data_IF_287976344945
#
_entry.id   IF_287976344945
#
_cell.length_a   1.000
_cell.length_b   1.000
_cell.length_c   1.000
_cell.angle_alpha   90.00
_cell.angle_beta   90.00
_cell.angle_gamma   90.00
#
_symmetry.space_group_name_H-M   'P 1'
#
loop_
_entity.id
_entity.type
_entity.pdbx_description
1 polymer ?
#
# COMPACT_ATOMS: atom_id res chain seq x y z
N UNK A 1 19.07 37.94 17.20
CA UNK A 1 17.91 37.31 16.68
C UNK A 1 18.40 36.58 15.68
N UNK A 2 18.02 35.06 16.25
CA UNK A 2 16.99 34.63 16.34
C UNK A 2 17.14 32.94 16.85
N UNK A 3 17.78 33.02 18.19
CA UNK A 3 18.04 31.98 18.99
C UNK A 3 16.60 31.28 19.80
N UNK A 4 15.73 32.63 20.03
CA UNK A 4 14.96 32.52 20.60
C UNK A 4 13.25 32.16 20.46
N UNK A 5 13.16 31.96 19.02
CA UNK A 5 11.79 31.05 18.38
C UNK A 5 12.20 29.93 18.31
N UNK A 6 13.27 28.88 18.52
CA UNK A 6 13.57 27.66 18.37
C UNK A 6 12.78 27.11 19.88
N UNK A 7 13.19 28.09 20.61
CA UNK A 7 12.91 27.42 22.39
C UNK A 7 11.71 27.51 22.37
N UNK A 8 10.57 28.23 21.57
CA UNK A 8 9.05 28.47 21.88
C UNK A 8 8.14 27.49 21.32
N UNK A 9 8.81 26.69 20.16
CA UNK A 9 7.97 25.30 19.53
C UNK A 9 8.10 24.04 20.50
N UNK A 10 8.70 24.35 21.40
CA UNK A 10 8.54 23.24 22.31
C UNK A 10 7.66 23.76 23.51
N UNK A 11 6.86 24.29 23.42
CA UNK A 11 5.34 24.86 24.07
C UNK A 11 5.10 23.88 24.65
N UNK A 12 5.14 22.73 25.00
CA UNK A 12 4.15 21.77 25.74
C UNK A 12 3.20 21.52 25.91
N UNK A 13 3.27 20.32 24.47
CA UNK A 13 2.03 18.88 24.49
C UNK A 13 1.73 18.85 25.81
N UNK A 14 0.58 19.25 26.32
CA UNK A 14 -0.56 19.30 27.56
C UNK A 14 -0.09 18.00 27.59
N UNK A 15 0.94 17.10 28.47
CA UNK A 15 1.08 15.80 28.96
C UNK A 15 -0.26 15.06 29.21
N UNK A 16 -1.39 15.88 29.80
CA UNK A 16 -2.61 14.98 29.58
C UNK A 16 -2.89 14.09 28.25
N UNK A 17 -2.68 14.97 27.18
CA UNK A 17 -3.53 15.15 25.46
C UNK A 17 -2.20 14.07 25.17
N UNK A 18 -0.95 14.42 25.29
CA UNK A 18 0.25 13.35 24.86
C UNK A 18 0.01 11.71 25.80
N UNK A 19 -0.58 11.98 26.78
CA UNK A 19 -0.68 10.23 27.42
C UNK A 19 -1.80 9.31 27.00
N UNK A 20 -2.99 10.61 26.17
CA UNK A 20 -4.28 9.80 25.81
C UNK A 20 -3.97 9.53 24.26
N UNK A 21 -2.90 10.58 23.78
CA UNK A 21 -2.72 9.93 22.46
C UNK A 21 -1.73 9.07 22.29
N UNK A 22 -0.83 8.55 23.11
CA UNK A 22 0.09 6.81 23.44
C UNK A 22 -1.09 6.15 23.83
N UNK A 23 -2.05 5.96 24.58
CA UNK A 23 -2.97 5.25 24.91
C UNK A 23 -4.11 5.09 23.69
N UNK A 24 -4.07 5.81 23.08
CA UNK A 24 -5.20 5.50 21.53
C UNK A 24 -4.05 4.90 20.73
N UNK A 25 -2.50 5.60 20.14
CA UNK A 25 -1.58 4.20 19.73
C UNK A 25 -1.81 2.73 20.23
N UNK A 26 -1.53 2.97 21.55
CA UNK A 26 -1.36 1.43 21.94
C UNK A 26 -2.73 0.59 21.64
N UNK A 27 -4.14 1.27 22.12
CA UNK A 27 -5.08 0.37 21.49
C UNK A 27 -5.75 0.03 20.07
N UNK A 28 -5.22 1.17 19.56
CA UNK A 28 -4.91 1.04 17.72
C UNK A 28 -3.93 -0.50 17.65
N UNK A 29 -2.64 -0.49 17.88
CA UNK A 29 -1.79 -1.56 18.11
C UNK A 29 -2.32 -3.09 18.62
N UNK A 30 -2.78 -2.86 19.81
CA UNK A 30 -3.46 -4.06 20.79
C UNK A 30 -4.79 -4.56 19.64
N UNK A 31 -5.11 -4.10 19.04
CA UNK A 31 -6.74 -4.52 18.00
C UNK A 31 -6.17 -4.83 16.72
N UNK A 32 -5.00 -4.99 16.03
CA UNK A 32 -4.59 -5.40 15.00
C UNK A 32 -3.83 -6.48 15.40
N UNK A 33 -2.86 -6.66 16.51
CA UNK A 33 -2.23 -7.78 16.97
C UNK A 33 -2.70 -9.52 16.57
N UNK A 34 -3.99 -9.38 17.23
CA UNK A 34 -4.80 -10.75 17.23
C UNK A 34 -5.36 -10.84 15.59
N UNK A 35 -5.36 -10.39 14.80
CA UNK A 35 -5.62 -10.33 13.28
C UNK A 35 -4.45 -10.63 12.38
N UNK A 36 -3.02 -10.40 12.69
CA UNK A 36 -2.17 -11.06 12.38
C UNK A 36 -1.65 -12.13 13.21
N UNK A 37 -2.18 -12.89 14.06
CA UNK A 37 -1.75 -14.16 14.78
C UNK A 37 -3.32 -15.11 13.94
N UNK A 38 -3.93 -14.80 13.80
CA UNK A 38 -5.26 -15.30 12.96
C UNK A 38 -4.69 -15.77 11.74
N UNK A 39 -4.20 -14.35 10.88
CA UNK A 39 -3.64 -14.62 9.82
C UNK A 39 -2.42 -15.91 9.78
N UNK A 40 -1.82 -15.54 10.38
CA UNK A 40 -0.85 -16.46 10.79
C UNK A 40 -1.27 -18.10 10.84
N UNK A 41 -2.05 -18.37 11.75
CA UNK A 41 -3.01 -19.35 11.76
C UNK A 41 -3.38 -19.71 10.33
N UNK A 42 -4.22 -19.24 9.79
CA UNK A 42 -4.28 -19.35 8.44
C UNK A 42 -3.22 -19.58 7.49
N UNK A 43 -1.95 -19.05 7.25
CA UNK A 43 -1.59 -19.18 6.33
C UNK A 43 -1.03 -20.65 6.66
N UNK A 44 -0.45 -21.30 7.73
CA UNK A 44 0.46 -22.34 8.57
C UNK A 44 -0.46 -23.88 8.08
N UNK A 45 -2.42 -23.18 8.06
CA UNK A 45 -3.06 -24.81 8.23
C UNK A 45 -3.85 -24.42 6.99
N UNK A 46 -3.81 -23.73 5.80
CA UNK A 46 -4.91 -23.59 4.93
C UNK A 46 -3.61 -23.89 3.54
N UNK A 47 -2.21 -23.98 3.81
CA UNK A 47 -0.71 -23.64 2.97
C UNK A 47 -1.46 -24.86 1.79
N UNK A 48 -2.02 -25.97 2.39
CA UNK A 48 -2.34 -26.78 1.01
C UNK A 48 -3.29 -27.08 1.02
N UNK A 49 -4.49 -26.42 1.25
CA UNK A 49 -5.71 -26.39 1.09
C UNK A 49 -6.11 -25.42 -0.31
N UNK A 50 -5.87 -24.52 -0.75
CA UNK A 50 -5.81 -23.64 -1.59
C UNK A 50 -5.00 -24.03 -2.96
N UNK A 51 -5.31 -23.46 -3.96
CA UNK A 51 -5.23 -23.41 -5.72
C UNK A 51 -3.42 -22.49 -5.17
N UNK A 52 -2.25 -23.22 -5.60
CA UNK A 52 -0.97 -22.45 -4.68
C UNK A 52 -1.31 -20.67 -5.13
N UNK A 53 -1.57 -20.51 -6.39
CA UNK A 53 -1.63 -19.21 -7.04
C UNK A 53 -2.77 -18.12 -6.41
N UNK A 54 -3.54 -18.83 -5.99
CA UNK A 54 -4.72 -18.21 -5.19
C UNK A 54 -4.44 -17.99 -3.95
N UNK A 55 -4.06 -19.10 -3.11
CA UNK A 55 -3.47 -18.88 -2.02
C UNK A 55 -1.96 -17.67 -1.61
N UNK A 56 -1.11 -17.91 -2.52
CA UNK A 56 -0.03 -17.10 -2.21
C UNK A 56 -0.03 -15.25 -2.32
N UNK A 57 -1.62 -15.05 -3.32
CA UNK A 57 -1.90 -13.75 -3.60
C UNK A 57 -2.68 -13.51 -2.32
N UNK A 58 -3.94 -14.22 -2.06
CA UNK A 58 -4.34 -13.54 -0.74
C UNK A 58 -3.63 -13.70 0.69
N UNK A 59 -2.96 -14.61 1.11
CA UNK A 59 -2.11 -14.18 2.00
C UNK A 59 -0.96 -13.01 1.76
N UNK A 60 -0.35 -12.83 0.32
CA UNK A 60 0.27 -11.75 0.59
C UNK A 60 -1.14 -10.04 0.84
N UNK A 61 -1.72 -10.48 0.13
CA UNK A 61 -2.69 -8.97 0.47
C UNK A 61 -3.19 -9.27 1.54
N UNK A 62 -3.34 -10.23 2.34
CA UNK A 62 -3.92 -9.94 4.10
C UNK A 62 -2.59 -9.47 5.20
N UNK A 63 -1.11 -10.46 4.57
CA UNK A 63 0.02 -9.75 5.55
C UNK A 63 0.09 -8.13 4.88
N UNK A 64 0.28 -7.82 3.30
CA UNK A 64 -0.11 -6.24 2.98
C UNK A 64 -0.63 -5.21 4.26
N UNK A 65 -2.66 -6.07 4.25
CA UNK A 65 -3.30 -5.05 5.11
C UNK A 65 -2.74 -5.35 6.58
N UNK A 66 -2.65 -6.33 6.96
CA UNK A 66 -2.17 -5.92 8.18
C UNK A 66 -0.81 -5.28 8.48
N UNK A 67 0.21 -5.46 8.01
CA UNK A 67 1.06 -4.58 8.06
C UNK A 67 0.98 -3.32 8.00
N UNK A 68 0.32 -3.02 7.33
CA UNK A 68 0.10 -1.13 6.45
C UNK A 68 -0.83 -0.21 7.85
N UNK A 69 -1.82 -1.72 8.29
CA UNK A 69 -2.85 -1.04 9.48
C UNK A 69 -2.15 -0.92 10.33
N UNK A 70 -0.96 -1.99 10.85
CA UNK A 70 -0.10 -1.80 12.07
C UNK A 70 0.97 -0.40 11.84
N UNK A 71 1.16 -0.11 10.95
CA UNK A 71 2.44 1.20 10.36
C UNK A 71 1.14 2.17 10.60
N UNK A 72 0.30 2.52 10.10
CA UNK A 72 -0.66 3.62 10.24
C UNK A 72 -0.87 3.85 11.58
N UNK A 73 -0.91 2.67 12.67
CA UNK A 73 -1.51 3.25 14.03
C UNK A 73 0.35 3.79 14.46
N UNK A 74 1.16 3.69 13.84
CA UNK A 74 2.22 4.36 14.51
C UNK A 74 2.72 5.80 14.08
N UNK A 75 1.97 6.15 12.97
CA UNK A 75 1.83 6.71 11.94
C UNK A 75 0.94 8.18 12.44
N UNK A 76 -0.26 7.98 13.13
CA UNK A 76 -1.25 8.41 13.86
C UNK A 76 -0.56 9.88 14.59
N UNK A 77 -0.99 11.11 14.14
CA UNK A 77 -0.63 12.59 14.73
C UNK A 77 -2.37 12.96 14.83
N UNK A 78 -2.11 14.23 16.05
CA UNK A 78 -2.78 15.38 16.47
C UNK A 78 -2.96 16.11 15.08
N UNK A 79 -2.32 16.38 13.80
CA UNK A 79 -2.31 17.05 12.78
C UNK A 79 -3.27 16.25 11.74
N UNK A 80 -3.48 15.10 11.84
CA UNK A 80 -3.87 14.46 10.76
C UNK A 80 -5.45 15.16 10.61
N UNK A 81 -5.67 15.15 9.17
CA UNK A 81 -7.22 15.43 8.64
C UNK A 81 -6.88 17.03 8.03
N UNK A 82 -5.60 17.79 8.37
CA UNK A 82 -5.69 19.37 7.85
C UNK A 82 -5.35 19.11 6.48
N UNK A 83 -5.63 19.42 5.50
CA UNK A 83 -5.22 19.25 3.95
C UNK A 83 -3.95 20.08 3.62
N UNK A 84 -3.95 21.19 4.19
CA UNK A 84 -3.05 21.34 4.12
C UNK A 84 -1.10 21.26 4.50
N UNK A 85 -1.45 20.80 5.44
CA UNK A 85 -0.60 19.69 6.02
C UNK A 85 -0.36 18.70 5.54
N UNK A 86 -1.20 17.67 4.92
CA UNK A 86 -1.12 16.67 3.94
C UNK A 86 -0.40 16.95 2.66
N UNK A 87 -0.46 17.99 2.02
CA UNK A 87 0.23 18.57 0.61
C UNK A 87 1.80 18.98 1.17
N UNK A 88 1.82 19.78 2.36
CA UNK A 88 3.05 19.93 2.70
C UNK A 88 3.78 18.64 2.94
N UNK A 89 3.42 17.88 3.42
CA UNK A 89 3.97 16.56 3.71
C UNK A 89 4.02 15.58 2.61
N UNK A 90 3.28 15.76 1.34
CA UNK A 90 3.99 14.72 0.14
C UNK A 90 5.21 15.84 -0.66
N UNK A 91 5.31 17.26 -0.15
CA UNK A 91 6.08 17.88 -0.94
C UNK A 91 7.68 17.36 -0.15
N UNK A 92 7.51 17.46 0.82
CA UNK A 92 8.14 17.07 1.64
C UNK A 92 8.76 15.72 1.12
N UNK A 93 8.00 14.71 1.36
CA UNK A 93 8.28 13.37 1.21
C UNK A 93 8.87 13.28 -0.41
N UNK A 94 8.03 13.43 -1.18
CA UNK A 94 8.85 13.02 -2.61
C UNK A 94 10.19 14.07 -2.64
N UNK A 95 10.46 15.18 -2.42
CA UNK A 95 11.75 16.22 -1.77
C UNK A 95 12.63 15.28 -2.03
N UNK A 96 12.76 14.84 -0.91
CA UNK A 96 13.57 13.97 0.22
C UNK A 96 13.91 12.42 -0.93
N UNK A 97 12.76 11.96 -1.14
CA UNK A 97 12.75 10.09 -1.97
C UNK A 97 14.19 10.84 -2.71
N UNK A 98 13.60 11.97 -4.06
CA UNK A 98 14.63 12.59 -4.74
C UNK A 98 16.25 12.81 -4.52
N UNK A 99 16.29 13.01 -3.58
CA UNK A 99 17.39 14.00 -3.15
C UNK A 99 18.46 13.30 -2.36
N UNK A 100 17.26 12.18 -1.11
CA UNK A 100 18.16 11.45 -0.40
C UNK A 100 18.22 9.97 -0.58
N UNK A 101 17.23 9.64 -1.68
CA UNK A 101 17.19 7.96 -2.12
C UNK A 101 17.01 7.12 -1.07
N UNK A 102 16.45 7.85 0.34
CA UNK A 102 16.14 7.09 1.32
C UNK A 102 15.20 8.06 2.53
N UNK A 103 14.60 7.27 3.14
CA UNK A 103 13.31 7.60 4.12
C UNK A 103 13.80 6.80 5.22
N UNK A 104 14.22 7.74 6.44
CA UNK A 104 13.77 7.67 7.63
C UNK A 104 12.39 7.62 8.13
N UNK A 105 12.35 6.73 9.59
CA UNK A 105 11.12 6.60 10.40
C UNK A 105 10.51 7.83 10.60
N UNK A 106 11.57 8.66 10.91
CA UNK A 106 10.99 10.52 11.00
C UNK A 106 10.18 10.81 10.01
N UNK A 107 10.69 10.96 8.75
CA UNK A 107 10.06 11.01 7.55
C UNK A 107 9.09 10.21 7.10
N UNK A 108 9.23 9.33 7.64
CA UNK A 108 7.52 8.32 7.07
C UNK A 108 6.67 9.05 8.37
N UNK A 109 6.69 9.47 9.42
CA UNK A 109 5.96 9.58 10.66
C UNK A 109 5.19 11.75 10.32
N UNK A 110 4.43 11.43 9.39
CA UNK A 110 3.76 12.55 8.36
C UNK A 110 2.15 11.78 8.19
N UNK A 111 1.78 13.04 7.73
CA UNK A 111 -0.32 12.59 7.97
C UNK A 111 -0.53 11.83 6.31
N UNK A 112 0.71 12.44 5.14
CA UNK A 112 0.77 11.80 4.22
C UNK A 112 0.99 10.06 3.63
N UNK A 113 1.97 9.61 4.43
CA UNK A 113 2.31 8.25 5.18
C UNK A 113 1.25 7.87 5.89
N UNK A 114 0.73 8.13 6.59
CA UNK A 114 -1.02 7.79 7.46
C UNK A 114 -1.62 7.02 6.29
N UNK A 115 -1.96 8.51 5.75
CA UNK A 115 -3.28 7.78 4.61
C UNK A 115 -2.74 6.57 3.97
N UNK A 116 -1.81 6.97 2.75
CA UNK A 116 -0.99 6.15 1.85
C UNK A 116 -1.33 4.76 2.96
N UNK A 117 -0.84 4.16 3.88
CA UNK A 117 -0.98 3.10 5.02
C UNK A 117 -2.32 2.28 5.07
N UNK A 118 -3.13 3.49 5.43
CA UNK A 118 -4.44 3.17 5.40
C UNK A 118 -5.42 2.71 3.82
N UNK A 119 -4.85 3.57 2.71
CA UNK A 119 -5.69 3.29 1.47
C UNK A 119 -4.75 1.54 0.86
N UNK A 120 -3.29 1.39 1.32
CA UNK A 120 -2.95 -0.04 0.89
C UNK A 120 -3.62 -1.15 1.36
N UNK A 121 -3.54 -0.66 2.96
CA UNK A 121 -4.22 -1.71 3.66
C UNK A 121 -6.04 -1.56 3.29
N UNK A 122 -6.55 -0.64 2.80
CA UNK A 122 -7.91 -0.98 2.60
C UNK A 122 -7.99 -1.99 0.78
N UNK A 123 -7.13 -1.52 0.40
CA UNK A 123 -6.82 -1.89 -1.20
C UNK A 123 -6.75 -3.64 -1.36
N UNK A 124 -5.75 -3.60 0.06
CA UNK A 124 -5.28 -4.97 -0.54
C UNK A 124 -6.17 -6.21 0.40
N UNK A 125 -7.41 -5.48 1.15
CA UNK A 125 -8.31 -6.12 1.98
C UNK A 125 -9.48 -6.42 0.79
N UNK A 126 -9.89 -5.41 -0.09
CA UNK A 126 -11.03 -5.86 -0.65
C UNK A 126 -10.49 -6.65 -2.39
N UNK A 127 -9.16 -6.70 -2.23
CA UNK A 127 -8.41 -7.62 -3.69
C UNK A 127 -8.81 -8.90 -2.75
N UNK A 128 -8.06 -9.39 -1.79
CA UNK A 128 -8.43 -10.10 -1.31
C UNK A 128 -9.82 -10.80 -0.86
N UNK A 129 -10.61 -9.95 -0.70
CA UNK A 129 -11.86 -10.46 -0.57
C UNK A 129 -12.46 -11.08 -2.12
N UNK A 130 -12.07 -10.31 -2.81
CA UNK A 130 -12.38 -10.19 -4.26
C UNK A 130 -11.85 -12.13 -4.86
N UNK A 131 -10.80 -12.34 -4.84
CA UNK A 131 -10.69 -13.22 -4.52
C UNK A 131 -10.92 -14.44 -3.98
N UNK A 132 -11.22 -14.62 -2.85
CA UNK A 132 -11.69 -15.11 -2.03
C UNK A 132 -13.24 -15.77 -2.43
N UNK A 133 -13.61 -14.31 -2.40
CA UNK A 133 -15.47 -14.66 -2.75
C UNK A 133 -16.05 -14.00 -3.83
N UNK A 134 -15.02 -13.78 -4.51
CA UNK A 134 -15.44 -13.32 -6.50
C UNK A 134 -15.45 -14.42 -7.56
N UNK A 135 -15.69 -15.76 -7.08
CA UNK A 135 -15.97 -16.25 -8.11
C UNK A 135 -16.73 -15.97 -9.00
N UNK A 136 -16.33 -16.02 -10.56
CA UNK A 136 -16.81 -15.39 -12.05
C UNK A 136 -17.09 -14.54 -12.18
N UNK A 137 -16.38 -13.29 -11.73
CA UNK A 137 -16.06 -13.36 -13.45
C UNK A 137 -15.02 -13.28 -14.66
N UNK A 138 -14.92 -13.16 -15.98
CA UNK A 138 -14.29 -13.51 -16.73
C UNK A 138 -13.26 -12.26 -16.69
N UNK A 139 -12.15 -12.77 -16.42
CA UNK A 139 -11.31 -11.34 -16.71
C UNK A 139 -11.70 -10.76 -18.35
N UNK A 140 -12.20 -9.51 -18.56
CA UNK A 140 -12.22 -8.91 -19.66
C UNK A 140 -11.33 -8.99 -20.71
N UNK A 141 -10.12 -8.90 -19.93
CA UNK A 141 -8.66 -9.17 -20.81
C UNK A 141 -8.23 -10.50 -21.01
N UNK A 142 -8.84 -11.18 -20.41
CA UNK A 142 -8.10 -12.76 -21.36
C UNK A 142 -9.04 -12.90 -22.16
N UNK A 143 -10.22 -12.70 -23.11
CA UNK A 143 -10.47 -12.50 -24.09
C UNK A 143 -10.13 -11.56 -25.10
N UNK A 144 -9.27 -10.40 -24.69
CA UNK A 144 -8.54 -9.67 -25.67
C UNK A 144 -7.64 -10.06 -25.91
N UNK A 145 -6.59 -11.42 -25.76
CA UNK A 145 -5.97 -11.67 -25.83
C UNK A 145 -5.70 -13.16 -26.83
N UNK A 146 -6.89 -13.81 -26.26
CA UNK A 146 -7.57 -14.75 -27.27
C UNK A 146 -8.05 -14.29 -28.56
N UNK A 147 -8.47 -13.38 -28.77
CA UNK A 147 -8.78 -12.49 -30.19
C UNK A 147 -7.55 -11.99 -30.96
N UNK A 148 -6.53 -11.42 -30.08
CA UNK A 148 -5.34 -11.30 -31.18
C UNK A 148 -4.25 -12.67 -31.72
N UNK A 149 -4.75 -13.78 -31.16
CA UNK A 149 -4.31 -14.76 -31.50
C UNK A 149 -4.73 -15.95 -32.32
N UNK A 150 -5.78 -15.84 -33.06
CA UNK A 150 -6.46 -16.19 -33.75
C UNK A 150 -6.64 -15.37 -35.21
N UNK A 151 -5.87 -14.54 -35.40
CA UNK A 151 -5.60 -13.89 -36.57
C UNK A 151 -4.12 -14.57 -37.06
N UNK A 152 -4.53 -15.32 -38.34
CA UNK A 152 -2.96 -15.53 -39.00
C UNK A 152 -2.69 -14.68 -40.11
N UNK A 153 -1.29 -14.47 -39.82
CA UNK A 153 -0.81 -13.16 -40.20
C UNK A 153 -0.85 -13.26 -42.00
N UNK A 154 -1.83 -12.64 -42.64
CA UNK A 154 -1.82 -12.29 -44.02
C UNK A 154 -0.45 -12.83 -44.80
N UNK A 155 -0.34 -13.62 -45.47
CA UNK A 155 0.88 -13.75 -46.16
C UNK A 155 1.19 -12.83 -47.07
N UNK A 156 1.59 -11.96 -47.36
CA UNK A 156 1.95 -10.72 -48.02
C UNK A 156 2.76 -11.14 -49.10
N UNK A 157 2.53 -11.53 -49.89
CA UNK A 157 3.50 -12.23 -51.04
C UNK A 157 4.40 -10.88 -51.66
N UNK A 158 5.81 -10.96 -51.44
CA UNK A 158 7.09 -10.57 -52.17
C UNK A 158 7.34 -11.22 -53.41
N UNK A 159 6.95 -11.03 -54.52
CA UNK A 159 7.18 -11.23 -56.05
C UNK A 159 8.29 -10.58 -56.77
N UNK A 160 9.45 -11.01 -56.85
CA UNK A 160 10.51 -10.90 -57.67
C UNK A 160 10.93 -9.60 -58.65
N UNK A 161 11.79 -8.58 -57.54
CA UNK A 161 13.20 -9.05 -58.74
C UNK A 161 13.33 -9.87 -59.88
N UNK A 162 13.24 -8.51 -60.89
CA UNK A 162 13.65 -9.16 -62.53
C UNK A 162 14.87 -8.42 -62.60
N UNK A 163 15.99 -8.74 -62.59
CA UNK A 163 17.02 -8.08 -63.48
C UNK A 163 17.06 -8.60 -64.31
N UNK A 164 17.27 -8.81 -65.64
CA UNK A 164 18.40 -8.82 -66.74
C UNK A 164 18.40 -8.69 -67.80
N UNK A 165 19.40 -8.01 -68.51
CA UNK A 165 19.63 -7.12 -69.94
C UNK A 165 19.10 -5.81 -70.11
#
# INVERSE_FOLDING_TARGET
MLAGDKEMAMAEKDPEKQVEHFKQMVRARSRIQPELIQLLEFVREYREHLGPSVFLRVSGLLASAGFSLWRAAFLFHQEDGKHQVYLDNVDTFVSKIISDNSIAFSDDRNTWSLWHYIGVARSSLLEAMVLLFGGVAENPRSSTIKARLSDPPSRKRRSSVGRAF
#
